data_IF_850456145542
#
_entry.id   IF_850456145542
#
_cell.length_a   1.000
_cell.length_b   1.000
_cell.length_c   1.000
_cell.angle_alpha   90.00
_cell.angle_beta   90.00
_cell.angle_gamma   90.00
#
_symmetry.space_group_name_H-M   'P 1'
#
loop_
_entity.id
_entity.type
_entity.pdbx_description
1 polymer ?
#
# COMPACT_ATOMS: atom_id res chain seq x y z
N UNK A 1 46.07 13.20 64.99
CA UNK A 1 45.15 13.09 64.44
C UNK A 1 45.17 13.01 63.11
N UNK A 2 45.31 11.71 62.13
CA UNK A 2 45.14 11.80 60.91
C UNK A 2 43.92 11.39 60.40
N UNK A 3 43.08 12.02 59.68
CA UNK A 3 41.66 12.19 59.11
C UNK A 3 42.20 11.13 57.58
N UNK A 4 41.72 9.73 57.58
CA UNK A 4 41.76 9.37 56.14
C UNK A 4 40.16 9.29 55.82
N UNK A 5 40.22 10.47 54.78
CA UNK A 5 39.03 10.09 53.82
C UNK A 5 38.83 9.47 52.96
N UNK A 6 38.03 8.49 52.97
CA UNK A 6 37.46 7.27 52.49
C UNK A 6 36.63 7.83 51.34
N UNK A 7 37.31 7.96 50.29
CA UNK A 7 36.68 8.34 48.76
C UNK A 7 35.94 7.09 48.72
N UNK A 8 34.62 6.77 48.61
CA UNK A 8 33.87 6.00 47.72
C UNK A 8 33.25 6.62 46.66
N UNK A 9 33.98 5.90 45.73
CA UNK A 9 33.61 5.80 44.28
C UNK A 9 32.31 4.96 43.82
N UNK A 10 31.05 5.72 43.88
CA UNK A 10 29.91 4.91 43.43
C UNK A 10 30.43 4.90 41.97
N UNK A 11 30.38 3.67 41.59
CA UNK A 11 30.29 3.32 39.98
C UNK A 11 28.70 3.26 39.51
N UNK A 12 28.52 4.24 39.20
CA UNK A 12 27.27 4.74 38.11
C UNK A 12 27.43 3.75 37.48
N UNK A 13 26.58 2.31 37.39
CA UNK A 13 25.78 1.79 36.49
C UNK A 13 24.94 2.13 35.37
N UNK A 14 25.91 3.30 34.70
CA UNK A 14 24.29 3.28 33.29
C UNK A 14 24.56 2.41 32.72
N UNK A 15 23.10 1.63 32.66
CA UNK A 15 22.61 0.58 31.99
C UNK A 15 22.27 1.41 30.97
N UNK A 16 23.28 0.73 29.60
CA UNK A 16 23.11 0.84 28.28
C UNK A 16 22.57 -0.10 27.30
N UNK A 17 21.09 0.31 27.38
CA UNK A 17 20.29 -0.60 27.13
C UNK A 17 20.67 -0.43 24.75
N UNK A 18 20.77 -1.31 24.66
CA UNK A 18 20.56 -1.27 23.05
C UNK A 18 19.37 -0.70 22.48
N UNK A 19 19.28 0.47 21.74
CA UNK A 19 18.04 0.77 21.04
C UNK A 19 17.99 -0.45 20.14
N UNK A 20 16.30 -0.75 20.30
CA UNK A 20 15.98 -1.57 19.60
C UNK A 20 14.59 -1.32 18.32
N UNK A 21 14.72 -1.66 16.98
CA UNK A 21 13.50 -1.09 15.93
C UNK A 21 13.03 -2.61 16.50
N UNK A 22 11.56 -1.97 16.38
CA UNK A 22 9.90 -3.34 16.48
C UNK A 22 10.15 -3.58 14.68
N UNK A 23 9.93 -4.56 14.53
CA UNK A 23 9.64 -5.72 12.99
C UNK A 23 8.86 -6.67 13.63
N UNK A 24 7.34 -6.51 13.44
CA UNK A 24 6.20 -7.24 14.30
C UNK A 24 5.92 -8.26 13.38
N UNK A 25 6.59 -7.98 12.03
CA UNK A 25 6.28 -9.00 10.95
C UNK A 25 7.34 -10.35 11.39
N UNK A 26 7.09 -11.78 11.64
CA UNK A 26 7.97 -12.43 11.67
C UNK A 26 8.94 -13.25 10.25
N UNK A 27 7.64 -13.13 9.23
CA UNK A 27 8.56 -13.16 8.14
C UNK A 27 9.76 -12.12 7.57
N UNK A 28 9.67 -10.79 7.70
CA UNK A 28 10.52 -9.85 8.00
C UNK A 28 11.64 -9.86 8.65
N UNK A 29 11.32 -10.31 10.12
CA UNK A 29 12.29 -10.92 10.88
C UNK A 29 13.57 -11.70 10.54
N UNK A 30 12.59 -13.42 10.19
CA UNK A 30 12.97 -13.99 9.87
C UNK A 30 14.14 -13.91 8.40
N UNK A 31 13.66 -12.63 7.30
CA UNK A 31 14.43 -12.44 6.36
C UNK A 31 15.75 -11.59 6.84
N UNK A 32 15.80 -10.67 7.80
CA UNK A 32 16.65 -10.35 8.08
C UNK A 32 17.73 -10.99 8.89
N UNK A 33 17.29 -12.22 9.41
CA UNK A 33 17.88 -13.67 10.07
C UNK A 33 18.97 -13.87 9.02
N UNK A 34 18.12 -14.69 8.16
CA UNK A 34 18.69 -14.85 6.97
C UNK A 34 20.00 -14.53 6.56
N UNK A 35 19.50 -13.51 5.92
CA UNK A 35 20.35 -12.09 5.37
C UNK A 35 21.75 -12.00 6.37
N UNK A 36 22.15 -12.44 7.39
CA UNK A 36 22.56 -11.93 8.28
C UNK A 36 22.65 -10.49 8.80
N UNK A 37 21.34 -9.77 8.76
CA UNK A 37 21.78 -7.92 9.19
C UNK A 37 21.30 -8.68 10.56
N UNK A 38 20.31 -9.15 11.08
CA UNK A 38 19.62 -9.66 12.62
C UNK A 38 20.87 -10.40 13.85
N UNK A 39 21.67 -9.55 14.26
CA UNK A 39 22.70 -10.24 15.08
C UNK A 39 22.60 -11.14 15.81
N UNK A 40 21.14 -11.04 17.05
CA UNK A 40 20.91 -11.94 17.71
C UNK A 40 20.35 -12.89 17.26
N UNK A 41 19.72 -13.08 16.15
CA UNK A 41 19.44 -14.74 15.75
C UNK A 41 18.11 -15.55 15.86
N UNK A 42 17.09 -14.40 16.54
CA UNK A 42 15.86 -14.66 17.54
C UNK A 42 14.80 -14.25 16.47
N UNK A 43 14.04 -14.78 16.31
CA UNK A 43 12.27 -13.94 15.92
C UNK A 43 11.70 -13.35 17.11
N UNK A 44 12.09 -12.34 17.47
CA UNK A 44 11.46 -11.78 19.11
C UNK A 44 10.64 -10.64 18.67
N UNK A 45 10.59 -9.82 17.63
CA UNK A 45 9.38 -9.56 16.84
C UNK A 45 10.43 -7.92 16.73
N UNK A 46 11.72 -7.96 17.12
CA UNK A 46 12.23 -6.83 17.00
C UNK A 46 14.34 -6.38 16.52
N UNK A 47 14.33 -5.85 16.12
CA UNK A 47 16.13 -5.98 15.71
C UNK A 47 16.94 -4.86 16.31
N UNK A 48 18.44 -4.61 16.72
CA UNK A 48 18.83 -4.16 16.98
C UNK A 48 19.08 -2.49 15.41
N UNK A 49 18.72 -1.34 16.53
CA UNK A 49 18.67 -0.52 15.34
C UNK A 49 20.16 -0.20 14.89
N UNK A 50 21.53 -0.64 15.39
CA UNK A 50 22.62 -0.52 15.04
C UNK A 50 22.53 -1.35 13.78
N UNK A 51 22.27 -2.60 14.11
CA UNK A 51 22.32 -3.62 12.79
C UNK A 51 21.47 -2.74 11.52
N UNK A 52 20.38 -2.34 11.18
CA UNK A 52 19.76 -2.15 9.98
C UNK A 52 19.73 -0.50 9.69
N UNK A 53 20.73 0.15 11.38
CA UNK A 53 20.75 1.55 10.53
C UNK A 53 21.88 1.49 9.23
N UNK A 54 23.09 0.97 9.18
CA UNK A 54 24.30 0.17 7.99
C UNK A 54 23.79 -0.34 6.94
N UNK A 55 23.17 -0.78 7.20
CA UNK A 55 22.29 -1.32 6.00
C UNK A 55 22.07 -0.35 4.18
N UNK A 56 22.77 -0.75 3.46
CA UNK A 56 22.59 0.29 2.20
C UNK A 56 21.97 -0.92 0.87
N UNK A 57 21.88 -2.17 1.44
CA UNK A 57 20.78 -2.64 0.21
C UNK A 57 20.32 -3.88 1.22
N UNK A 58 18.60 -3.96 0.57
CA UNK A 58 17.82 -4.83 1.25
C UNK A 58 16.79 -5.95 -0.03
N UNK A 59 17.52 -6.99 -0.18
CA UNK A 59 16.53 -7.31 -0.86
C UNK A 59 15.85 -8.69 -0.55
N UNK A 60 14.92 -8.67 -0.61
CA UNK A 60 13.52 -9.56 -0.31
C UNK A 60 12.73 -10.06 -1.20
N UNK A 61 13.09 -10.22 -2.48
CA UNK A 61 12.92 -10.54 -3.51
C UNK A 61 13.23 -12.27 -3.64
N UNK A 62 11.69 -13.10 -4.09
CA UNK A 62 12.14 -14.63 -4.36
C UNK A 62 13.52 -14.75 -5.10
N UNK A 63 14.32 -15.76 -3.97
CA UNK A 63 16.02 -16.96 -4.12
C UNK A 63 15.61 -17.84 -4.83
N UNK A 64 17.03 -18.80 -5.36
CA UNK A 64 16.96 -19.61 -5.35
C UNK A 64 16.68 -20.50 -4.06
N UNK A 65 15.59 -21.44 -3.65
CA UNK A 65 15.34 -21.79 -2.58
C UNK A 65 14.11 -21.25 -1.84
N UNK A 66 13.52 -20.16 -2.49
CA UNK A 66 11.91 -20.13 -1.78
C UNK A 66 11.51 -18.39 -1.55
N UNK A 67 10.65 -18.14 -1.00
CA UNK A 67 10.12 -16.98 -1.04
C UNK A 67 10.72 -16.30 0.58
N UNK A 68 10.42 -15.04 0.86
CA UNK A 68 9.92 -15.21 2.16
C UNK A 68 8.38 -14.43 2.58
N UNK A 69 8.12 -15.31 3.42
CA UNK A 69 6.81 -14.60 3.75
C UNK A 69 6.10 -13.64 4.47
N UNK A 70 6.92 -12.13 3.91
CA UNK A 70 6.46 -10.94 4.58
C UNK A 70 4.93 -10.56 4.40
N UNK A 71 3.98 -10.01 4.95
CA UNK A 71 3.17 -9.42 4.93
C UNK A 71 3.00 -7.94 5.05
N UNK A 72 4.07 -7.58 5.84
CA UNK A 72 4.38 -5.62 6.17
C UNK A 72 5.67 -6.30 6.54
N UNK A 73 6.74 -4.82 6.34
CA UNK A 73 7.88 -4.23 6.53
C UNK A 73 7.85 -3.01 7.62
N UNK A 74 7.00 -3.29 8.44
CA UNK A 74 6.96 -2.07 9.64
C UNK A 74 8.36 -2.37 10.45
N UNK A 75 9.11 -1.00 10.81
CA UNK A 75 9.95 -0.87 10.84
C UNK A 75 11.10 -0.66 9.94
N UNK A 76 10.72 -0.79 8.72
CA UNK A 76 11.74 -0.27 7.44
C UNK A 76 12.03 1.39 7.76
N UNK A 77 11.68 1.88 8.66
CA UNK A 77 12.07 3.22 8.63
C UNK A 77 13.57 3.34 8.94
N UNK A 78 13.93 2.55 10.21
CA UNK A 78 15.45 2.54 10.64
C UNK A 78 16.13 2.36 9.79
N UNK A 79 16.08 2.18 8.70
CA UNK A 79 17.17 1.51 7.79
C UNK A 79 17.44 2.69 7.15
N UNK A 80 17.98 3.72 7.46
CA UNK A 80 18.17 4.74 7.12
C UNK A 80 19.69 5.01 6.58
N UNK A 81 20.59 4.12 6.42
CA UNK A 81 21.46 4.66 5.01
C UNK A 81 21.13 3.45 4.03
N UNK A 82 20.22 3.31 3.38
CA UNK A 82 19.13 2.34 2.54
C UNK A 82 19.24 2.86 1.44
N UNK A 83 19.90 2.35 0.31
CA UNK A 83 19.74 2.80 -0.94
C UNK A 83 19.05 2.05 -2.05
N UNK A 84 19.32 0.67 -2.18
CA UNK A 84 18.70 -0.11 -2.83
C UNK A 84 17.35 -0.73 -1.66
N UNK A 85 16.37 -1.21 -2.77
CA UNK A 85 15.35 -1.83 -1.52
C UNK A 85 14.78 -2.19 -2.93
N UNK A 86 14.61 -4.39 -3.06
CA UNK A 86 14.38 -4.87 -3.60
C UNK A 86 12.64 -5.50 -2.77
N UNK A 87 11.66 -5.47 -3.21
CA UNK A 87 10.63 -5.86 -2.44
C UNK A 87 9.79 -6.70 -3.81
N UNK A 88 10.11 -7.21 -5.06
CA UNK A 88 9.56 -7.38 -5.99
C UNK A 88 9.31 -8.99 -5.48
N UNK A 89 7.55 -9.20 -5.86
CA UNK A 89 7.48 -10.46 -5.69
C UNK A 89 7.54 -11.21 -3.93
N UNK A 90 7.75 -9.92 -2.89
CA UNK A 90 7.04 -10.35 -1.76
C UNK A 90 6.18 -11.21 -1.30
N UNK A 91 4.88 -10.59 -1.65
CA UNK A 91 3.78 -10.81 -1.38
C UNK A 91 3.42 -10.19 -0.57
N UNK A 92 3.47 -8.30 -0.07
CA UNK A 92 3.15 -8.24 0.85
C UNK A 92 1.50 -8.07 0.86
N UNK A 93 0.76 -7.79 2.10
CA UNK A 93 -1.02 -7.67 2.36
C UNK A 93 -1.15 -9.16 1.69
N UNK A 94 -1.05 -9.83 1.28
CA UNK A 94 -1.71 -11.30 0.61
C UNK A 94 -2.55 -12.06 1.72
N UNK A 95 -2.82 -11.94 2.73
CA UNK A 95 -4.09 -11.93 3.53
C UNK A 95 -5.13 -11.54 3.21
N UNK A 96 -5.21 -10.69 2.72
CA UNK A 96 -6.23 -9.57 2.59
C UNK A 96 -7.29 -10.05 1.17
N UNK A 97 -6.61 -10.68 0.79
CA UNK A 97 -7.41 -11.47 -0.70
C UNK A 97 -6.83 -10.61 -1.67
N UNK A 98 -8.06 -10.08 -2.59
CA UNK A 98 -8.41 -8.96 -3.85
C UNK A 98 -8.74 -7.67 -2.63
N UNK A 99 -8.82 -7.31 -1.35
CA UNK A 99 -9.03 -6.09 -0.85
C UNK A 99 -7.65 -5.26 -0.38
N UNK A 100 -8.08 -3.66 -0.94
CA UNK A 100 -6.77 -2.93 -0.99
C UNK A 100 -5.97 -2.67 0.20
N UNK A 101 -4.84 -3.40 0.55
CA UNK A 101 -4.26 -3.40 1.76
C UNK A 101 -4.00 -1.61 1.84
N UNK A 102 -2.90 -1.34 3.24
CA UNK A 102 -2.50 -0.11 3.58
C UNK A 102 -1.22 0.36 2.42
N UNK A 103 -1.01 1.74 1.96
CA UNK A 103 -0.01 2.48 1.47
C UNK A 103 1.05 1.87 2.11
N UNK A 104 2.05 1.78 1.08
CA UNK A 104 4.09 1.55 1.39
C UNK A 104 4.75 3.28 1.52
N UNK A 105 4.69 3.73 2.91
CA UNK A 105 5.11 4.49 3.05
C UNK A 105 6.86 4.36 2.99
N UNK A 106 7.69 4.92 2.54
CA UNK A 106 8.97 5.03 1.82
C UNK A 106 9.38 6.25 2.15
N UNK A 107 8.92 7.15 2.56
CA UNK A 107 9.34 8.74 2.79
C UNK A 107 10.22 8.73 3.92
N UNK A 108 10.79 7.92 4.85
CA UNK A 108 11.95 7.95 6.03
C UNK A 108 12.95 7.69 4.81
N UNK A 109 12.69 6.89 3.98
CA UNK A 109 14.09 6.11 3.19
C UNK A 109 15.05 7.00 2.45
N UNK A 110 15.29 8.49 3.08
CA UNK A 110 15.95 9.42 2.29
C UNK A 110 17.20 9.31 1.19
N UNK A 111 17.81 7.78 1.67
CA UNK A 111 19.02 7.91 1.10
C UNK A 111 18.43 6.58 -0.10
N UNK A 112 17.52 6.57 -0.77
CA UNK A 112 17.01 5.23 -1.27
C UNK A 112 17.13 5.86 -2.75
N UNK A 113 17.70 4.95 -3.78
CA UNK A 113 18.46 5.64 -4.93
C UNK A 113 17.83 4.57 -5.97
N UNK A 114 17.72 3.56 -5.59
CA UNK A 114 16.63 2.27 -6.41
C UNK A 114 15.80 1.85 -5.72
N UNK A 115 14.85 1.35 -6.12
CA UNK A 115 13.22 1.16 -5.46
C UNK A 115 12.98 -0.09 -6.78
N UNK A 116 12.61 -1.41 -6.19
CA UNK A 116 12.13 -2.87 -6.98
C UNK A 116 10.62 -3.27 -6.04
N UNK A 117 9.72 -2.80 -7.09
CA UNK A 117 8.44 -3.27 -6.51
C UNK A 117 7.87 -4.25 -7.54
N UNK A 118 8.62 -5.29 -8.19
CA UNK A 118 7.70 -5.28 -9.71
C UNK A 118 6.58 -6.86 -9.04
N UNK A 119 5.75 -6.75 -9.55
CA UNK A 119 5.09 -8.02 -9.65
C UNK A 119 4.86 -9.19 -10.16
N UNK A 120 4.43 -10.24 -10.66
CA UNK A 120 4.19 -11.14 -11.03
C UNK A 120 2.63 -11.81 -11.53
N UNK A 121 1.56 -10.71 -11.72
CA UNK A 121 0.72 -11.13 -11.93
C UNK A 121 -0.65 -11.63 -10.82
N UNK A 122 -1.06 -12.39 -11.21
CA UNK A 122 -2.16 -13.45 -10.04
C UNK A 122 -1.69 -14.27 -9.25
N UNK A 123 -0.55 -14.68 -9.36
CA UNK A 123 0.82 -15.92 -8.56
C UNK A 123 0.78 -15.33 -7.48
N UNK A 124 1.42 -14.21 -6.88
CA UNK A 124 1.64 -13.22 -6.18
C UNK A 124 1.33 -11.96 -6.22
N UNK A 125 0.34 -11.87 -5.27
CA UNK A 125 -0.38 -10.52 -5.55
C UNK A 125 0.09 -9.45 -4.17
N UNK A 126 1.21 -8.59 -4.63
CA UNK A 126 1.42 -7.67 -3.97
C UNK A 126 0.01 -6.69 -4.03
N UNK A 127 -0.49 -6.74 -2.62
CA UNK A 127 -2.06 -5.64 -2.10
C UNK A 127 -1.70 -4.87 -1.57
N UNK A 128 -0.57 -3.52 -2.33
CA UNK A 128 -0.31 -2.11 -2.01
C UNK A 128 -1.31 -1.09 -3.43
N UNK A 129 -2.02 -0.62 -2.71
CA UNK A 129 -2.76 -0.05 -3.81
C UNK A 129 -1.80 1.61 -3.76
N UNK A 130 -1.32 1.96 -3.00
CA UNK A 130 -0.24 3.12 -3.16
C UNK A 130 1.20 2.93 -2.72
N UNK A 131 2.31 3.24 -3.11
CA UNK A 131 3.40 4.40 -3.05
C UNK A 131 3.79 5.02 -2.34
N UNK A 132 4.23 5.71 -1.23
CA UNK A 132 4.86 7.03 -1.07
C UNK A 132 6.16 7.08 -0.98
N UNK A 133 6.83 8.35 -2.24
CA UNK A 133 8.19 8.23 -2.07
C UNK A 133 8.38 9.69 -2.18
N UNK A 134 7.68 10.22 -1.30
CA UNK A 134 7.44 11.55 -1.61
C UNK A 134 8.77 12.69 -0.81
N UNK A 135 9.51 11.89 0.06
CA UNK A 135 10.83 12.29 0.27
C UNK A 135 11.84 11.43 -0.01
N UNK A 136 11.99 11.36 -1.40
CA UNK A 136 13.07 9.98 -1.40
C UNK A 136 13.95 11.01 -2.76
N UNK A 137 15.08 12.13 -2.80
CA UNK A 137 15.82 13.17 -3.50
C UNK A 137 16.44 12.39 -4.56
N UNK A 138 16.85 11.50 -3.88
CA UNK A 138 17.88 10.43 -4.69
C UNK A 138 18.14 9.53 -5.55
N UNK A 139 16.47 8.90 -6.03
CA UNK A 139 16.13 7.93 -6.80
C UNK A 139 15.94 8.23 -7.99
N UNK A 140 16.83 7.23 -8.74
CA UNK A 140 17.23 7.03 -10.01
C UNK A 140 17.05 5.77 -10.64
N UNK A 141 15.91 4.89 -9.80
CA UNK A 141 15.81 3.73 -10.81
C UNK A 141 14.11 3.52 -9.69
N UNK A 142 13.05 3.15 -10.65
CA UNK A 142 11.38 2.93 -9.53
C UNK A 142 10.98 1.59 -10.51
N UNK A 143 10.99 0.37 -10.11
CA UNK A 143 10.62 -0.40 -11.40
C UNK A 143 9.17 -1.21 -10.56
N UNK A 144 7.88 -0.94 -10.64
CA UNK A 144 6.63 -1.42 -10.06
C UNK A 144 5.56 -1.90 -10.65
N UNK A 145 6.33 -2.44 -11.96
CA UNK A 145 5.32 -3.14 -12.92
C UNK A 145 4.81 -4.49 -12.58
N UNK A 146 3.37 -4.81 -13.23
CA UNK A 146 2.79 -5.65 -12.86
C UNK A 146 2.47 -6.33 -11.57
N UNK A 147 1.92 -4.81 -11.26
CA UNK A 147 1.14 -4.83 -9.89
C UNK A 147 -0.30 -4.41 -10.34
N UNK A 148 -1.11 -5.09 -9.89
CA UNK A 148 -2.52 -5.24 -10.36
C UNK A 148 -3.49 -4.25 -9.22
N UNK A 149 -2.89 -4.50 -8.02
CA UNK A 149 -3.46 -3.54 -7.24
C UNK A 149 -2.81 -1.92 -7.33
N UNK A 150 -1.77 -1.98 -7.53
CA UNK A 150 -1.19 -0.43 -7.59
C UNK A 150 -2.14 0.78 -8.70
N UNK A 151 -2.52 1.56 -7.73
CA UNK A 151 -3.01 2.61 -8.62
C UNK A 151 -2.11 3.66 -8.67
N UNK A 152 -1.30 4.17 -7.20
CA UNK A 152 -1.09 5.86 -7.09
C UNK A 152 0.78 5.22 -6.65
N UNK A 153 1.20 6.30 -7.35
CA UNK A 153 3.17 6.20 -6.70
C UNK A 153 3.37 7.90 -6.83
N UNK A 154 2.97 8.35 -5.24
CA UNK A 154 3.15 9.53 -4.67
C UNK A 154 4.97 9.86 -4.99
N UNK A 155 5.34 10.91 -5.89
CA UNK A 155 6.90 11.81 -6.05
C UNK A 155 6.77 12.79 -5.90
N UNK A 156 5.45 13.38 -5.86
CA UNK A 156 5.12 14.86 -5.67
C UNK A 156 6.37 15.71 -4.20
N UNK A 157 7.28 16.81 -4.68
CA UNK A 157 8.13 16.63 -3.89
C UNK A 157 9.39 16.19 -4.26
N UNK A 158 9.71 14.89 -4.19
CA UNK A 158 10.53 14.31 -4.09
C UNK A 158 11.24 14.60 -5.80
N UNK A 159 10.12 14.43 -7.15
CA UNK A 159 10.13 14.36 -8.30
C UNK A 159 11.30 15.86 -8.40
N UNK A 160 11.35 16.93 -7.62
CA UNK A 160 11.91 18.55 -7.86
C UNK A 160 13.29 17.87 -7.49
N UNK A 161 13.86 17.01 -7.12
CA UNK A 161 15.56 17.04 -7.04
C UNK A 161 15.72 15.20 -8.25
N UNK A 162 15.06 15.08 -8.68
CA UNK A 162 15.64 13.39 -9.51
C UNK A 162 15.40 13.90 -10.82
N UNK A 163 16.66 14.43 -11.19
CA UNK A 163 16.96 14.81 -12.36
C UNK A 163 17.57 13.43 -13.76
N UNK A 164 16.97 12.50 -13.48
CA UNK A 164 17.19 11.34 -14.41
C UNK A 164 16.75 10.29 -13.65
N UNK A 165 15.92 10.00 -14.05
CA UNK A 165 14.75 8.59 -13.12
C UNK A 165 14.60 7.53 -14.67
N UNK A 166 15.10 6.20 -14.18
CA UNK A 166 14.06 5.17 -14.80
C UNK A 166 13.49 4.64 -14.27
N UNK A 167 11.92 4.86 -14.46
CA UNK A 167 10.45 4.40 -14.17
C UNK A 167 9.58 3.35 -15.18
N UNK A 168 9.55 2.12 -14.52
CA UNK A 168 8.37 1.30 -15.21
C UNK A 168 7.41 1.24 -14.00
N UNK A 169 5.82 1.11 -14.48
CA UNK A 169 4.67 1.34 -13.29
C UNK A 169 3.42 0.52 -14.90
N UNK A 170 2.26 0.61 -14.58
CA UNK A 170 1.66 -0.15 -14.63
C UNK A 170 1.70 -1.33 -15.19
N UNK A 171 1.01 -2.23 -16.51
CA UNK A 171 0.79 -3.36 -16.48
C UNK A 171 -0.19 -3.76 -17.71
N UNK A 172 -0.28 -4.73 -18.49
CA UNK A 172 -1.28 -4.69 -19.81
C UNK A 172 -2.31 -6.18 -18.94
N UNK A 173 -3.13 -6.32 -18.92
CA UNK A 173 -3.91 -7.30 -18.66
C UNK A 173 -3.67 -8.47 -20.22
N UNK A 174 -3.18 -9.11 -20.05
CA UNK A 174 -2.94 -10.56 -21.14
C UNK A 174 -4.44 -10.99 -22.09
N UNK A 175 -5.06 -11.12 -21.24
CA UNK A 175 -6.76 -11.64 -22.07
C UNK A 175 -7.10 -10.16 -22.42
N UNK A 176 -7.46 -9.35 -21.51
CA UNK A 176 -8.70 -8.18 -22.58
C UNK A 176 -7.33 -7.43 -23.57
N UNK A 177 -6.55 -7.30 -23.27
CA UNK A 177 -5.26 -6.02 -23.74
C UNK A 177 -5.21 -4.95 -22.97
N UNK A 178 -6.25 -4.79 -21.97
CA UNK A 178 -6.83 -3.24 -21.05
C UNK A 178 -5.44 -2.82 -20.30
N UNK A 179 -5.17 -1.47 -20.47
CA UNK A 179 -4.00 -1.04 -19.51
C UNK A 179 -4.43 -0.86 -18.13
N UNK A 180 -3.63 -1.23 -17.19
CA UNK A 180 -3.34 -1.44 -15.83
C UNK A 180 -2.64 -0.04 -15.83
N UNK A 181 -2.97 1.41 -16.05
CA UNK A 181 -2.61 2.34 -15.69
C UNK A 181 -2.54 2.58 -14.00
N UNK A 182 -1.39 3.25 -13.95
CA UNK A 182 -0.48 3.93 -12.64
C UNK A 182 -1.01 5.11 -12.81
N UNK A 183 -1.32 5.86 -11.62
CA UNK A 183 -0.89 7.72 -11.13
C UNK A 183 0.46 7.82 -10.53
N UNK A 184 0.80 8.83 -11.33
CA UNK A 184 2.06 9.11 -10.60
C UNK A 184 2.19 10.57 -10.15
N UNK A 185 2.03 10.72 -9.13
CA UNK A 185 1.87 12.06 -8.53
C UNK A 185 2.77 13.15 -8.53
N UNK A 186 3.17 14.10 -9.41
CA UNK A 186 4.32 14.68 -9.35
C UNK A 186 3.92 16.60 -9.29
N UNK A 187 4.86 17.64 -9.16
CA UNK A 187 4.41 18.60 -8.48
C UNK A 187 4.02 19.41 -9.99
N UNK A 188 4.79 19.42 -11.17
CA UNK A 188 4.03 19.56 -12.37
C UNK A 188 4.09 18.82 -13.52
N UNK A 189 2.87 17.78 -13.51
CA UNK A 189 1.94 16.78 -14.32
C UNK A 189 2.41 17.64 -15.76
N UNK A 190 1.81 18.27 -16.00
CA UNK A 190 1.78 19.48 -17.31
C UNK A 190 3.75 19.14 -18.33
N UNK A 191 4.20 19.34 -17.02
CA UNK A 191 5.75 19.24 -17.58
C UNK A 191 6.77 17.52 -17.58
N UNK A 192 6.12 16.83 -16.31
CA UNK A 192 6.33 15.47 -16.85
C UNK A 192 5.62 15.24 -18.22
N UNK A 193 4.31 15.13 -18.46
CA UNK A 193 3.73 14.80 -19.78
C UNK A 193 4.13 15.05 -21.01
N UNK A 194 4.75 15.72 -21.17
CA UNK A 194 5.65 16.42 -22.13
C UNK A 194 7.16 15.91 -22.08
N UNK A 195 7.30 15.44 -21.11
CA UNK A 195 9.05 15.13 -21.04
C UNK A 195 9.86 16.30 -20.78
N UNK A 196 9.17 17.81 -19.84
CA UNK A 196 10.12 19.08 -20.09
C UNK A 196 10.49 19.47 -18.71
N UNK A 197 11.54 19.52 -18.85
CA UNK A 197 11.95 20.80 -17.77
C UNK A 197 13.05 19.57 -16.86
N UNK A 198 12.60 19.58 -15.57
CA UNK A 198 13.37 18.72 -14.83
C UNK A 198 12.80 17.11 -15.19
N UNK A 199 12.27 16.52 -15.65
CA UNK A 199 11.56 15.65 -16.11
C UNK A 199 12.44 15.01 -17.59
N UNK A 200 13.25 16.13 -18.45
CA UNK A 200 13.25 15.49 -19.84
C UNK A 200 14.43 14.66 -19.48
N UNK A 201 15.03 13.96 -19.18
CA UNK A 201 15.70 12.94 -19.07
C UNK A 201 15.42 11.61 -17.84
N UNK A 202 13.98 11.90 -18.00
CA UNK A 202 13.39 10.70 -17.37
C UNK A 202 12.95 9.60 -18.23
N UNK A 203 13.07 8.69 -18.06
CA UNK A 203 12.89 7.22 -18.76
C UNK A 203 11.68 6.68 -18.57
N UNK A 204 10.43 6.61 -18.97
CA UNK A 204 9.52 5.78 -18.14
C UNK A 204 8.84 4.88 -19.08
N UNK A 205 8.25 4.10 -18.83
CA UNK A 205 7.75 2.51 -19.41
C UNK A 205 6.52 2.35 -18.55
N UNK A 206 5.34 1.39 -19.53
CA UNK A 206 4.18 0.93 -18.99
C UNK A 206 3.15 2.37 -19.14
N UNK A 207 1.82 1.44 -18.21
CA UNK A 207 0.65 2.85 -18.92
C UNK A 207 0.74 3.48 -17.43
N UNK A 208 1.29 5.00 -18.00
CA UNK A 208 1.55 5.80 -16.45
C UNK A 208 0.75 6.91 -17.19
N UNK A 209 -0.25 7.63 -15.65
CA UNK A 209 -0.68 8.92 -16.22
C UNK A 209 -0.21 9.68 -14.89
N UNK A 210 0.28 10.94 -15.16
CA UNK A 210 1.10 12.09 -14.23
C UNK A 210 0.02 12.98 -14.31
N UNK A 211 -0.19 13.44 -12.73
CA UNK A 211 -1.05 14.09 -12.22
C UNK A 211 -0.56 14.56 -11.01
N UNK A 212 -1.13 16.17 -10.72
CA UNK A 212 -1.14 16.67 -9.51
C UNK A 212 -1.34 16.76 -7.97
N UNK A 213 -2.45 15.84 -8.75
CA UNK A 213 -3.33 15.45 -7.35
C UNK A 213 -3.70 13.69 -6.95
N UNK A 214 -3.53 13.43 -8.05
CA UNK A 214 -4.26 12.16 -8.18
C UNK A 214 -5.69 11.46 -7.86
N UNK A 215 -6.39 12.90 -7.94
CA UNK A 215 -7.43 12.51 -7.74
C UNK A 215 -8.51 11.39 -8.67
N UNK A 216 -8.64 10.58 -7.61
CA UNK A 216 -9.45 8.92 -7.99
C UNK A 216 -10.38 9.85 -9.69
N UNK A 217 -10.01 9.71 -10.97
CA UNK A 217 -10.88 8.89 -11.62
C UNK A 217 -10.97 7.61 -11.04
N UNK A 218 -12.55 7.01 -10.66
CA UNK A 218 -12.66 5.89 -10.47
C UNK A 218 -12.67 4.36 -11.11
N UNK A 219 -11.75 4.42 -11.75
CA UNK A 219 -11.43 3.27 -13.05
C UNK A 219 -11.13 1.98 -12.89
N UNK A 220 -11.10 1.31 -11.29
CA UNK A 220 -10.95 0.13 -11.37
C UNK A 220 -11.19 -0.52 -10.29
N UNK A 221 -12.82 -0.18 -10.18
CA UNK A 221 -13.66 -1.44 -9.86
C UNK A 221 -14.56 -1.54 -11.25
N UNK A 222 -15.04 -2.62 -11.38
CA UNK A 222 -16.03 -2.74 -11.99
C UNK A 222 -17.30 -2.54 -11.11
N UNK A 223 -17.25 -0.73 -11.30
CA UNK A 223 -18.58 -0.47 -10.54
C UNK A 223 -19.72 -0.43 -11.62
N UNK A 224 -20.39 -2.01 -10.65
CA UNK A 224 -21.77 -1.63 -11.36
C UNK A 224 -22.88 -1.25 -11.14
N UNK A 225 -23.61 -0.37 -12.15
CA UNK A 225 -24.44 0.49 -12.18
C UNK A 225 -25.23 0.12 -11.42
N UNK A 226 -25.82 0.57 -10.44
CA UNK A 226 -26.76 0.12 -9.54
C UNK A 226 -28.35 1.54 -9.41
N UNK A 227 -29.27 2.09 -9.68
CA UNK A 227 -30.06 2.51 -8.89
C UNK A 227 -31.09 2.20 -8.22
N UNK A 228 -31.27 2.89 -7.31
CA UNK A 228 -32.00 2.93 -6.46
C UNK A 228 -33.39 3.34 -6.58
N UNK A 229 -35.02 3.01 -6.25
CA UNK A 229 -35.88 3.38 -6.74
C UNK A 229 -37.19 3.14 -5.71
N UNK A 230 -37.58 3.77 -4.66
CA UNK A 230 -37.70 5.41 -4.59
C UNK A 230 -36.45 5.50 -3.81
N UNK A 231 -35.87 6.65 -4.08
CA UNK A 231 -34.52 6.77 -2.81
C UNK A 231 -34.33 9.10 -3.28
N UNK A 232 -35.45 9.20 -2.31
CA UNK A 232 -35.66 8.67 -0.65
C UNK A 232 -36.74 7.39 -0.42
N UNK A 233 -36.55 6.73 0.30
CA UNK A 233 -37.45 5.88 0.56
C UNK A 233 -37.88 5.96 1.83
N UNK A 234 -39.47 5.26 2.50
CA UNK A 234 -39.77 5.19 4.18
C UNK A 234 -39.92 3.60 4.43
N UNK A 235 -40.35 2.54 3.38
CA UNK A 235 -40.29 1.35 3.57
C UNK A 235 -39.81 0.33 2.69
N UNK A 236 -39.72 0.40 1.16
CA UNK A 236 -38.73 -0.36 0.95
C UNK A 236 -38.12 0.15 -0.30
N UNK A 237 -37.23 -0.01 -1.10
CA UNK A 237 -36.83 0.19 -2.54
C UNK A 237 -36.54 -0.72 -3.60
N UNK A 238 -36.45 -0.77 -4.88
CA UNK A 238 -36.66 -1.34 -5.80
C UNK A 238 -34.68 -1.04 -6.41
N UNK A 239 -33.81 -2.25 -6.70
CA UNK A 239 -32.64 -2.12 -7.68
C UNK A 239 -32.72 -2.57 -8.71
N UNK A 240 -32.35 -1.45 -9.89
CA UNK A 240 -32.21 -1.60 -10.76
C UNK A 240 -30.74 -1.86 -11.47
N UNK A 241 -30.34 -2.70 -12.38
CA UNK A 241 -28.90 -3.16 -12.78
C UNK A 241 -29.46 -3.91 -14.03
N UNK A 242 -28.06 -3.94 -14.67
CA UNK A 242 -27.85 -5.20 -15.63
C UNK A 242 -27.23 -6.35 -14.92
N UNK A 243 -26.80 -6.37 -13.92
CA UNK A 243 -26.36 -7.53 -13.90
C UNK A 243 -27.07 -8.55 -12.48
N UNK A 244 -26.59 -9.75 -13.17
CA UNK A 244 -27.66 -11.05 -11.79
C UNK A 244 -26.96 -10.61 -10.34
N UNK A 245 -27.80 -10.53 -9.77
CA UNK A 245 -27.60 -9.89 -8.10
C UNK A 245 -27.65 -11.32 -7.20
N UNK A 246 -26.62 -11.32 -6.78
CA UNK A 246 -25.89 -12.52 -5.92
C UNK A 246 -26.56 -12.42 -4.36
N UNK A 247 -25.98 -11.28 -4.33
CA UNK A 247 -26.04 -11.03 -2.79
C UNK A 247 -26.71 -9.56 -2.52
N UNK A 248 -27.53 -9.08 -1.65
CA UNK A 248 -27.38 -7.47 -1.19
C UNK A 248 -27.71 -7.19 0.01
N UNK A 249 -26.58 -6.16 0.49
CA UNK A 249 -26.56 -5.68 1.93
C UNK A 249 -26.79 -4.53 2.18
N UNK A 250 -27.11 -4.16 3.05
CA UNK A 250 -27.40 -2.82 3.65
C UNK A 250 -26.52 -2.47 4.93
N UNK A 251 -25.46 -1.47 4.67
CA UNK A 251 -24.71 -0.88 5.67
C UNK A 251 -25.34 0.04 6.25
N UNK A 252 -24.88 1.03 8.08
CA UNK A 252 -24.58 2.11 8.47
C UNK A 252 -23.42 2.58 7.48
N UNK A 253 -23.69 4.22 8.42
CA UNK A 253 -22.25 4.78 8.08
C UNK A 253 -21.18 4.85 8.66
N UNK A 254 -21.13 3.96 9.43
CA UNK A 254 -20.34 3.31 10.78
C UNK A 254 -19.71 2.08 9.86
N UNK A 255 -20.06 1.53 8.80
CA UNK A 255 -19.74 0.34 8.18
C UNK A 255 -20.62 -0.92 8.79
N UNK A 256 -21.26 -0.66 9.81
CA UNK A 256 -22.10 -1.96 10.33
C UNK A 256 -22.73 -2.90 9.24
N UNK A 257 -23.20 -3.97 9.30
CA UNK A 257 -24.38 -4.66 8.14
C UNK A 257 -25.16 -4.29 8.95
N UNK A 258 -26.86 -4.14 8.69
CA UNK A 258 -27.84 -3.77 9.15
C UNK A 258 -28.84 -4.48 8.46
N UNK A 259 -28.71 -5.20 7.28
CA UNK A 259 -29.66 -5.89 6.63
C UNK A 259 -28.87 -6.59 5.40
N UNK A 260 -29.64 -8.02 5.53
CA UNK A 260 -29.12 -8.84 3.95
C UNK A 260 -30.02 -9.44 3.65
N UNK A 261 -30.02 -9.49 1.87
CA UNK A 261 -31.44 -10.09 1.01
C UNK A 261 -30.30 -11.05 -0.21
N UNK A 262 -31.40 -12.20 -0.80
CA UNK A 262 -30.91 -12.38 -1.99
C UNK A 262 -31.69 -11.68 -2.91
N UNK A 263 -31.42 -12.13 -4.27
CA UNK A 263 -32.34 -11.46 -4.90
C UNK A 263 -33.70 -11.41 -5.20
N UNK A 264 -34.75 -9.86 -5.07
CA UNK A 264 -35.84 -10.57 -5.17
C UNK A 264 -36.27 -8.82 -5.72
N UNK A 265 -37.73 -8.51 -6.36
CA UNK A 265 -37.57 -7.71 -6.84
C UNK A 265 -37.79 -6.06 -6.10
N UNK A 266 -38.41 -6.64 -4.50
CA UNK A 266 -38.70 -5.12 -3.39
C UNK A 266 -37.97 -5.71 -2.24
N UNK A 267 -37.24 -4.30 -1.41
CA UNK A 267 -36.42 -5.10 -0.59
C UNK A 267 -36.81 -4.16 0.62
N UNK A 268 -37.59 -4.82 1.35
CA UNK A 268 -37.45 -3.99 2.82
C UNK A 268 -37.01 -3.47 3.49
N UNK A 269 -37.15 -1.99 4.20
CA UNK A 269 -35.69 -1.28 4.58
C UNK A 269 -36.91 -0.93 6.31
N UNK A 270 -38.19 -1.24 6.33
CA UNK A 270 -38.87 -0.20 7.65
C UNK A 270 -38.31 -0.81 8.43
N UNK A 271 -37.86 -1.91 9.17
CA UNK A 271 -36.90 -2.03 10.25
C UNK A 271 -35.77 -1.53 10.27
N UNK A 272 -35.12 -0.80 9.90
CA UNK A 272 -34.10 0.25 9.79
C UNK A 272 -34.79 1.66 10.19
N UNK A 273 -34.16 2.37 11.10
CA UNK A 273 -34.43 3.95 11.51
C UNK A 273 -33.75 4.94 10.18
N UNK A 274 -34.37 5.74 10.30
CA UNK A 274 -34.33 7.33 9.41
C UNK A 274 -33.02 7.87 9.19
N UNK A 275 -32.11 7.60 8.36
CA UNK A 275 -30.61 8.09 8.27
C UNK A 275 -29.97 7.92 6.65
N UNK A 276 -28.89 7.67 6.63
CA UNK A 276 -28.02 7.42 5.21
C UNK A 276 -27.48 5.84 5.76
N UNK A 277 -27.63 5.31 4.54
CA UNK A 277 -27.56 3.95 4.32
C UNK A 277 -26.10 3.87 3.02
N UNK A 278 -25.64 2.26 3.26
CA UNK A 278 -25.33 2.10 1.92
C UNK A 278 -25.52 0.71 1.24
N UNK A 279 -26.06 0.37 0.24
CA UNK A 279 -26.77 -0.99 -0.45
C UNK A 279 -25.44 -1.16 -1.60
N UNK A 280 -24.54 -2.73 -1.18
CA UNK A 280 -23.80 -3.10 -1.53
C UNK A 280 -24.49 -3.93 -2.28
N UNK A 281 -24.44 -4.07 -3.71
CA UNK A 281 -24.76 -5.71 -4.20
C UNK A 281 -23.33 -6.27 -4.89
N UNK A 282 -23.56 -7.59 -4.63
CA UNK A 282 -22.65 -8.55 -5.42
C UNK A 282 -23.23 -9.69 -6.68
N UNK A 283 -22.49 -9.85 -7.04
CA UNK A 283 -22.58 -10.17 -8.39
C UNK A 283 -21.39 -11.32 -8.97
N UNK A 284 -21.79 -11.88 -9.95
CA UNK A 284 -20.40 -12.41 -11.14
C UNK A 284 -19.84 -11.82 -11.54
N UNK A 285 -19.42 -10.44 -11.58
CA UNK A 285 -18.90 -9.75 -12.55
C UNK A 285 -18.24 -8.49 -11.44
N UNK A 286 -18.56 -7.99 -10.55
CA UNK A 286 -17.76 -7.55 -9.31
C UNK A 286 -19.15 -6.67 -8.33
N UNK A 287 -18.82 -5.23 -7.83
CA UNK A 287 -19.86 -4.62 -7.14
C UNK A 287 -19.97 -3.69 -6.90
N UNK A 288 -21.52 -3.53 -6.72
CA UNK A 288 -22.08 -2.05 -7.27
C UNK A 288 -22.63 -1.00 -5.51
N UNK A 289 -21.91 -0.19 -5.22
CA UNK A 289 -22.56 0.43 -4.13
C UNK A 289 -23.01 1.88 -4.17
N UNK A 290 -24.19 1.90 -3.73
CA UNK A 290 -25.04 3.00 -3.91
C UNK A 290 -26.37 3.77 -2.67
N UNK A 291 -25.74 4.82 -2.04
CA UNK A 291 -26.21 5.79 -1.19
C UNK A 291 -27.75 5.18 -0.72
N UNK A 292 -28.68 4.93 -0.22
CA UNK A 292 -29.97 4.97 0.22
C UNK A 292 -30.15 5.66 1.54
N UNK A 293 -30.98 6.96 1.14
CA UNK A 293 -31.58 7.81 1.62
C UNK A 293 -32.63 7.31 2.82
N UNK A 294 -32.99 6.85 3.64
CA UNK A 294 -34.40 6.23 4.80
C UNK A 294 -35.12 7.60 5.06
N UNK A 295 -36.05 7.96 5.16
CA UNK A 295 -37.00 9.26 6.17
C UNK A 295 -37.67 8.25 6.89
#
# INVERSE_FOLDING_TARGET
>A
MRTILLFLVGILTTSISAQTTSIPDQGFEQALIDLGIDSDQTINGQVLTSDVASVTSLDLSPYNGGYYFVQNISGIQAFTSLKILNLSEVGLYTNLGYSPGPPLDLSALTQLEEFYFNGHGDLITLNVPEVILNNNPNLTRLEAGGNWMLERIVLKGSDQYLWNLFMIAGDYDPWTGESIDVCVQVTNSTQAENGQGIYSNWTVYGPINFSNDCSLSASRFNEIEIQLFPNPTTEYFQLKTQEEIKSLMVYSLNGKEVLKFQNQNTYDVSQIPAGIYFVKMETSKGTGIQKLIKN
#
